data_IF_800745318588
#
_entry.id   IF_800745318588
#
_cell.length_a   1.000
_cell.length_b   1.000
_cell.length_c   1.000
_cell.angle_alpha   90.00
_cell.angle_beta   90.00
_cell.angle_gamma   90.00
#
_symmetry.space_group_name_H-M   'P 1'
#
loop_
_entity.id
_entity.type
_entity.pdbx_description
1 polymer ?
#
# COMPACT_ATOMS: atom_id res chain seq x y z
N UNK A 1 9.64 -28.75 5.42
CA UNK A 1 8.90 -28.88 3.78
C UNK A 1 8.85 -27.13 4.51
N UNK A 2 9.92 -25.57 3.59
CA UNK A 2 9.22 -24.54 4.23
C UNK A 2 8.42 -24.04 2.67
N UNK A 3 7.19 -24.37 3.33
CA UNK A 3 6.00 -23.93 2.53
C UNK A 3 4.91 -22.69 2.86
N UNK A 4 5.44 -22.11 2.68
CA UNK A 4 4.55 -20.73 2.69
C UNK A 4 4.90 -19.57 1.51
N UNK A 5 5.30 -19.74 0.59
CA UNK A 5 5.46 -19.41 -0.21
C UNK A 5 4.11 -18.64 -0.64
N UNK A 6 3.68 -17.17 -0.25
CA UNK A 6 2.50 -16.48 -0.58
C UNK A 6 1.48 -16.41 -0.05
N UNK A 7 1.46 -15.61 1.23
CA UNK A 7 0.54 -15.81 1.99
C UNK A 7 -0.55 -15.00 1.45
N UNK A 8 -1.66 -15.70 1.18
CA UNK A 8 -3.00 -15.39 0.17
C UNK A 8 -3.71 -14.08 0.43
N UNK A 9 -3.46 -13.88 2.10
CA UNK A 9 -3.77 -12.78 2.69
C UNK A 9 -3.42 -11.29 2.30
N UNK A 10 -1.84 -11.73 1.91
CA UNK A 10 -1.15 -10.55 1.21
C UNK A 10 -1.42 -10.39 -0.54
N UNK A 11 -1.86 -11.36 -0.99
CA UNK A 11 -2.62 -10.77 -2.65
C UNK A 11 -3.58 -10.62 -2.33
N UNK A 12 -4.43 -10.89 -1.72
CA UNK A 12 -5.85 -10.48 -1.63
C UNK A 12 -5.87 -9.06 -1.36
N UNK A 13 -5.09 -8.68 -0.26
CA UNK A 13 -5.08 -7.20 0.04
C UNK A 13 -4.41 -6.47 -1.20
N UNK A 14 -3.36 -6.65 -1.84
CA UNK A 14 -2.46 -6.08 -2.76
C UNK A 14 -3.81 -6.33 -3.69
N UNK A 15 -4.59 -7.08 -4.50
CA UNK A 15 -5.85 -7.53 -5.49
C UNK A 15 -6.83 -5.93 -5.02
N UNK A 16 -7.33 -5.84 -3.58
CA UNK A 16 -7.92 -5.00 -3.34
C UNK A 16 -7.44 -3.60 -3.31
N UNK A 17 -6.26 -2.93 -3.45
CA UNK A 17 -5.32 -1.88 -3.40
C UNK A 17 -5.98 -2.09 -4.70
N UNK A 18 -5.39 -2.57 -5.85
CA UNK A 18 -4.76 -2.37 -7.59
C UNK A 18 -6.22 -2.18 -7.64
N UNK A 19 -7.67 -2.39 -7.56
CA UNK A 19 -9.07 -2.58 -7.71
C UNK A 19 -9.78 -0.85 -7.57
N UNK A 20 -9.76 -0.37 -6.33
CA UNK A 20 -10.02 0.48 -6.02
C UNK A 20 -8.82 1.34 -6.23
N UNK A 21 -7.36 1.46 -6.36
CA UNK A 21 -7.10 2.43 -6.94
C UNK A 21 -7.30 3.00 -8.44
N UNK A 22 -7.47 1.41 -9.17
CA UNK A 22 -8.24 1.85 -10.66
C UNK A 22 -9.75 2.43 -10.89
N UNK A 23 -10.57 2.22 -10.27
CA UNK A 23 -11.58 2.55 -9.47
C UNK A 23 -11.69 4.48 -9.11
N UNK A 24 -10.29 4.80 -8.97
CA UNK A 24 -9.88 6.17 -8.94
C UNK A 24 -10.75 6.11 -7.01
N UNK A 25 -10.42 5.60 -6.20
CA UNK A 25 -11.33 5.80 -4.79
C UNK A 25 -10.01 6.17 -3.98
N UNK A 26 -10.18 6.79 -3.23
CA UNK A 26 -9.28 7.12 -1.89
C UNK A 26 -8.72 6.23 -1.00
N UNK A 27 -7.61 6.21 -0.27
CA UNK A 27 -7.20 5.90 0.52
C UNK A 27 -8.03 5.64 1.51
N UNK A 28 -9.10 7.05 2.02
CA UNK A 28 -9.86 6.90 3.06
C UNK A 28 -10.85 5.79 3.12
N UNK A 29 -11.10 4.87 2.40
CA UNK A 29 -11.85 3.70 2.54
C UNK A 29 -11.45 2.55 2.31
N UNK A 30 -9.90 2.48 2.35
CA UNK A 30 -8.93 1.51 2.39
C UNK A 30 -8.57 0.97 3.74
N UNK A 31 -9.02 0.26 4.46
CA UNK A 31 -8.45 -0.74 5.92
C UNK A 31 -7.49 -1.54 5.59
N UNK A 32 -6.52 -0.51 6.56
CA UNK A 32 -4.86 -0.70 6.50
C UNK A 32 -4.97 -1.91 6.97
N UNK A 33 -4.36 -3.36 6.53
CA UNK A 33 -3.82 -4.33 7.05
C UNK A 33 -2.97 -4.33 8.35
N UNK A 34 -3.06 -4.90 9.46
CA UNK A 34 -2.16 -4.39 10.66
C UNK A 34 -0.83 -5.19 10.33
N UNK A 35 -0.48 -6.28 9.40
CA UNK A 35 0.44 -6.86 9.12
C UNK A 35 1.57 -5.99 8.38
N UNK A 36 2.89 -5.95 8.91
CA UNK A 36 3.98 -4.79 8.11
C UNK A 36 4.40 -5.82 6.49
N UNK A 37 4.07 -7.06 6.45
CA UNK A 37 4.41 -7.30 5.34
C UNK A 37 3.35 -7.12 4.70
N UNK A 38 2.36 -7.12 4.81
CA UNK A 38 1.12 -6.38 3.89
C UNK A 38 0.83 -5.09 3.62
N UNK A 39 1.20 -4.41 4.76
CA UNK A 39 1.68 -2.77 4.23
C UNK A 39 3.11 -2.46 3.08
N UNK A 40 3.58 -3.30 3.40
CA UNK A 40 5.31 -2.93 1.96
C UNK A 40 4.50 -3.40 0.86
N UNK A 41 4.02 -4.63 0.65
CA UNK A 41 3.14 -4.93 -0.71
C UNK A 41 2.73 -4.22 -1.12
N UNK A 42 1.87 -3.64 -0.03
CA UNK A 42 0.84 -2.32 -1.08
C UNK A 42 1.40 -1.08 -0.82
N UNK A 43 2.65 -1.05 -0.62
CA UNK A 43 3.50 0.32 -0.87
C UNK A 43 4.12 -0.29 -2.01
N UNK A 44 4.67 -1.28 -2.24
CA UNK A 44 5.49 -1.91 -3.21
C UNK A 44 4.33 -1.64 -4.69
N UNK A 45 3.17 -2.64 -4.67
CA UNK A 45 2.11 -2.32 -5.43
C UNK A 45 1.88 -0.94 -5.99
N UNK A 46 1.90 0.06 -4.92
CA UNK A 46 1.17 1.40 -5.20
C UNK A 46 2.92 2.29 -6.23
N UNK A 47 3.79 2.23 -6.01
CA UNK A 47 5.08 2.33 -6.64
C UNK A 47 4.99 1.68 -8.00
N UNK A 48 4.95 0.54 -8.12
CA UNK A 48 4.78 0.06 -9.45
C UNK A 48 3.39 0.37 -10.46
N UNK A 49 2.73 0.90 -9.51
CA UNK A 49 1.53 1.32 -10.59
C UNK A 49 1.36 3.19 -10.52
N UNK A 50 2.59 3.56 -9.95
CA UNK A 50 2.94 5.27 -10.30
C UNK A 50 3.68 4.50 -11.09
N UNK A 51 4.56 3.94 -11.58
CA UNK A 51 5.31 3.47 -12.64
C UNK A 51 4.97 3.72 -13.84
N UNK A 52 3.64 2.53 -13.85
CA UNK A 52 3.09 2.22 -14.87
C UNK A 52 1.87 3.40 -15.55
N UNK A 53 0.94 4.28 -14.74
CA UNK A 53 0.89 5.45 -14.79
C UNK A 53 1.52 6.39 -15.46
N UNK A 54 2.69 6.53 -14.89
CA UNK A 54 3.80 7.43 -16.00
C UNK A 54 4.26 7.36 -16.93
N UNK A 55 4.30 5.66 -17.27
CA UNK A 55 4.21 5.16 -18.77
C UNK A 55 3.36 5.63 -19.39
N UNK A 56 2.07 5.53 -19.12
CA UNK A 56 0.49 5.15 -19.89
C UNK A 56 0.42 6.93 -19.90
N UNK A 57 1.02 7.94 -19.31
CA UNK A 57 0.64 9.44 -19.19
C UNK A 57 -0.60 9.45 -18.85
N UNK A 58 -1.41 8.52 -17.82
CA UNK A 58 -2.58 9.00 -17.24
C UNK A 58 -2.29 9.18 -15.82
N UNK A 59 -2.70 10.73 -15.91
CA UNK A 59 -2.21 11.88 -14.96
C UNK A 59 -3.43 11.93 -14.03
N UNK A 60 -4.38 11.68 -14.04
CA UNK A 60 -5.95 11.05 -13.15
C UNK A 60 -4.94 10.33 -12.26
N UNK A 61 -4.99 8.93 -12.83
CA UNK A 61 -4.96 7.54 -11.96
C UNK A 61 -3.05 8.05 -10.85
N UNK A 62 -2.31 8.94 -11.98
CA UNK A 62 -0.92 9.20 -11.22
C UNK A 62 -1.41 10.00 -10.42
N UNK A 63 -3.07 11.51 -10.25
CA UNK A 63 -3.37 12.08 -9.32
C UNK A 63 -3.68 10.93 -7.90
N UNK A 64 -4.49 10.23 -7.64
CA UNK A 64 -4.92 9.12 -7.57
C UNK A 64 -4.05 8.40 -6.63
N UNK A 65 -3.03 7.35 -7.13
CA UNK A 65 -1.76 6.82 -6.96
C UNK A 65 -1.07 7.83 -5.63
N UNK A 66 -0.39 9.28 -5.76
CA UNK A 66 0.01 10.56 -5.34
C UNK A 66 -0.45 10.20 -3.75
N UNK A 67 -1.75 10.61 -4.20
CA UNK A 67 -2.68 10.73 -2.59
C UNK A 67 -2.60 9.26 -1.91
N UNK A 68 -2.32 8.57 -2.15
CA UNK A 68 -2.28 6.88 -1.39
C UNK A 68 -1.38 6.86 -1.17
N UNK A 69 -0.36 7.44 -1.66
CA UNK A 69 1.36 7.59 -0.99
C UNK A 69 1.89 8.42 -0.11
N UNK A 70 1.19 9.51 -0.08
CA UNK A 70 1.53 10.71 0.79
C UNK A 70 0.47 10.36 1.86
N UNK A 71 -0.82 9.27 2.11
CA UNK A 71 -1.14 8.65 2.94
C UNK A 71 -0.58 7.50 3.62
N UNK A 72 0.07 6.99 3.09
CA UNK A 72 0.61 5.44 3.56
C UNK A 72 2.13 5.88 3.74
N UNK A 73 2.52 6.77 3.64
CA UNK A 73 3.99 7.61 4.08
C UNK A 73 4.22 7.84 5.17
N UNK A 74 2.85 8.86 5.51
CA UNK A 74 2.47 9.00 7.19
C UNK A 74 2.33 8.06 8.12
N UNK A 75 1.75 6.67 7.88
CA UNK A 75 1.36 6.31 8.48
C UNK A 75 2.27 4.89 8.69
N UNK A 76 3.28 5.23 7.33
CA UNK A 76 4.71 4.10 8.64
C UNK A 76 5.17 4.88 9.10
N UNK A 77 5.32 6.46 9.17
CA UNK A 77 6.13 7.14 10.42
C UNK A 77 5.35 6.98 11.81
N UNK A 78 4.40 7.22 11.45
CA UNK A 78 3.45 6.68 13.02
C UNK A 78 4.11 5.44 12.93
N UNK A 79 3.92 4.71 12.99
CA UNK A 79 4.03 2.98 13.18
C UNK A 79 5.43 2.85 13.90
N UNK A 80 6.60 3.54 13.08
CA UNK A 80 7.65 3.88 13.54
C UNK A 80 7.92 4.06 14.73
N UNK A 81 7.25 5.23 15.01
CA UNK A 81 7.30 5.90 16.76
C UNK A 81 6.46 5.07 17.76
N UNK A 82 5.28 4.22 17.70
CA UNK A 82 4.56 3.42 18.46
C UNK A 82 5.52 2.10 18.90
N UNK A 83 6.81 1.86 18.24
CA UNK A 83 7.09 0.55 18.60
C UNK A 83 8.87 1.05 19.18
N UNK A 84 9.06 2.44 19.37
CA UNK A 84 9.97 2.98 19.54
C UNK A 84 9.51 3.48 21.07
N UNK A 85 8.82 2.87 22.19
CA UNK A 85 8.78 2.75 22.89
C UNK A 85 9.55 1.38 23.97
N UNK A 86 10.54 2.16 24.07
CA UNK A 86 11.86 0.80 24.39
C UNK A 86 11.50 0.94 26.03
N UNK A 87 10.91 -0.10 26.31
CA UNK A 87 10.46 -0.70 27.94
C UNK A 87 11.74 -1.23 28.30
N UNK A 88 12.16 -0.36 29.43
CA UNK A 88 13.16 -0.72 30.19
C UNK A 88 13.22 -0.17 31.63
#
# INVERSE_FOLDING_TARGET
MPESYGNPEIVAVKQHVLDEVACGDGPERFDMPANRFARAAVRLALRQQAHVATHDRNDRLGAVIAAWQAVHEQTAQQDVEDDDAPGH
#
